data_IF_621228147791
#
_entry.id   IF_621228147791
#
_cell.length_a   1.000
_cell.length_b   1.000
_cell.length_c   1.000
_cell.angle_alpha   90.00
_cell.angle_beta   90.00
_cell.angle_gamma   90.00
#
_symmetry.space_group_name_H-M   'P 1'
#
loop_
_entity.id
_entity.type
_entity.pdbx_description
1 polymer ?
#
# COMPACT_ATOMS: atom_id res chain seq x y z
N UNK A 1 -0.60 9.45 19.89
CA UNK A 1 -1.00 10.51 18.84
C UNK A 1 -0.21 10.03 17.78
N UNK A 2 1.14 10.58 17.51
CA UNK A 2 1.48 10.30 16.63
C UNK A 2 2.15 9.49 15.98
N UNK A 3 2.26 8.31 16.80
CA UNK A 3 2.32 7.00 16.31
C UNK A 3 1.19 6.42 15.71
N UNK A 4 -0.07 6.55 16.18
CA UNK A 4 -1.69 6.09 15.95
C UNK A 4 -1.92 6.55 14.45
N UNK A 5 -1.10 8.00 14.05
CA UNK A 5 -1.53 8.80 13.04
C UNK A 5 -0.76 8.24 12.00
N UNK A 6 0.92 7.96 12.20
CA UNK A 6 1.37 7.29 11.34
C UNK A 6 1.09 5.53 10.75
N UNK A 7 0.83 5.11 11.97
CA UNK A 7 -0.21 3.58 11.66
C UNK A 7 -1.30 4.10 10.50
N UNK A 8 -2.07 5.03 11.55
CA UNK A 8 -3.63 5.23 10.22
C UNK A 8 -3.33 5.41 8.66
N UNK A 9 -2.35 6.42 8.70
CA UNK A 9 -1.94 6.72 7.24
C UNK A 9 -1.23 5.59 6.54
N UNK A 10 -0.69 4.50 7.33
CA UNK A 10 -0.12 3.11 6.88
C UNK A 10 -1.43 2.28 6.34
N UNK A 11 -2.31 2.52 7.06
CA UNK A 11 -3.38 1.40 6.64
C UNK A 11 -4.32 2.24 5.60
N UNK A 12 -4.83 3.36 5.83
CA UNK A 12 -5.07 4.13 4.49
C UNK A 12 -4.52 3.97 3.13
N UNK A 13 -3.28 4.19 3.34
CA UNK A 13 -2.43 3.92 2.16
C UNK A 13 -2.47 2.47 1.41
N UNK A 14 -2.20 1.38 2.45
CA UNK A 14 -2.46 0.12 2.02
C UNK A 14 -3.89 -0.42 1.91
N UNK A 15 -4.57 0.54 2.21
CA UNK A 15 -6.55 0.21 1.45
C UNK A 15 -6.61 0.37 0.34
N UNK A 16 -6.18 1.90 -0.03
CA UNK A 16 -5.87 2.45 -1.54
C UNK A 16 -5.05 1.42 -2.18
N UNK A 17 -3.92 0.92 -2.22
CA UNK A 17 -3.14 0.12 -2.57
C UNK A 17 -3.94 -1.07 -3.51
N UNK A 18 -4.53 -1.48 -1.99
CA UNK A 18 -5.14 -2.79 -2.14
C UNK A 18 -6.93 -2.49 -2.88
N UNK A 19 -7.16 -1.99 -2.98
CA UNK A 19 -8.79 -1.11 -3.86
C UNK A 19 -7.96 -1.33 -5.06
N UNK A 20 -6.87 -0.64 -5.47
CA UNK A 20 -5.81 -0.67 -7.03
C UNK A 20 -5.87 -2.42 -7.52
N UNK A 21 -6.18 -3.66 -6.44
CA UNK A 21 -5.75 -5.15 -6.90
C UNK A 21 -7.23 -5.62 -7.10
N UNK A 22 -8.42 -4.97 -6.62
CA UNK A 22 -9.92 -5.02 -6.34
C UNK A 22 -10.29 -5.94 -7.58
N UNK A 23 -10.21 -5.05 -8.72
CA UNK A 23 -10.57 -5.78 -9.84
C UNK A 23 -10.20 -6.97 -10.66
N UNK A 24 -8.24 -6.80 -10.43
CA UNK A 24 -7.58 -8.25 -10.73
C UNK A 24 -8.01 -9.22 -9.70
N UNK A 25 -8.20 -9.38 -8.78
CA UNK A 25 -8.61 -10.29 -8.01
C UNK A 25 -10.60 -10.98 -8.09
N UNK A 26 -11.27 -9.80 -8.37
CA UNK A 26 -12.74 -10.05 -8.30
C UNK A 26 -12.64 -10.56 -10.17
N UNK A 27 -12.28 -10.08 -11.27
CA UNK A 27 -12.40 -10.82 -12.34
C UNK A 27 -11.47 -11.93 -12.56
N UNK A 28 -10.63 -12.47 -11.80
CA UNK A 28 -10.16 -13.69 -11.96
C UNK A 28 -9.27 -13.72 -12.97
N UNK A 29 -8.14 -12.58 -13.21
CA UNK A 29 -8.10 -12.29 -14.78
C UNK A 29 -6.65 -12.83 -14.32
N UNK A 30 -6.45 -13.85 -15.05
CA UNK A 30 -4.58 -14.59 -15.35
C UNK A 30 -3.85 -13.66 -15.10
N UNK A 31 -3.12 -13.48 -14.51
CA UNK A 31 -1.88 -12.28 -14.38
C UNK A 31 -1.20 -12.43 -15.13
N UNK A 32 -0.50 -14.19 -15.64
CA UNK A 32 -0.11 -14.44 -16.88
C UNK A 32 -0.51 -14.09 -18.47
N UNK A 33 -2.35 -13.51 -18.08
CA UNK A 33 -2.46 -13.03 -19.83
C UNK A 33 -2.56 -11.52 -19.60
N UNK A 34 -2.06 -10.58 -18.94
CA UNK A 34 -2.41 -9.47 -18.88
C UNK A 34 -1.62 -9.19 -19.58
N UNK A 35 -1.62 -7.53 -20.64
CA UNK A 35 -0.91 -7.16 -21.19
C UNK A 35 0.35 -6.45 -21.13
N UNK A 36 1.62 -6.15 -21.09
CA UNK A 36 2.42 -5.31 -20.73
C UNK A 36 2.17 -4.51 -20.55
N UNK A 37 1.42 -3.56 -21.10
CA UNK A 37 1.11 -1.75 -20.55
C UNK A 37 -0.02 -2.12 -19.40
N UNK A 38 -0.99 -2.82 -18.66
CA UNK A 38 -1.84 -2.96 -17.70
C UNK A 38 -0.80 -3.21 -16.46
N UNK A 39 -0.18 -4.14 -16.70
CA UNK A 39 1.55 -4.32 -16.02
C UNK A 39 1.93 -3.23 -15.69
N UNK A 40 2.50 -2.71 -16.81
CA UNK A 40 3.26 -1.16 -16.28
C UNK A 40 2.42 -0.35 -15.78
N UNK A 41 0.74 -0.18 -15.97
CA UNK A 41 0.06 1.06 -15.12
C UNK A 41 -0.01 0.89 -14.08
N UNK A 42 -0.28 -0.63 -14.00
CA UNK A 42 -0.16 -1.23 -12.27
C UNK A 42 0.90 -0.83 -11.36
N UNK A 43 1.86 -1.52 -11.87
CA UNK A 43 3.16 -1.48 -11.12
C UNK A 43 3.79 0.54 -10.78
N UNK A 44 3.31 0.96 -11.43
CA UNK A 44 3.47 2.10 -11.52
C UNK A 44 3.28 3.35 -10.49
N UNK A 45 1.48 2.30 -9.96
CA UNK A 45 0.76 3.04 -9.01
C UNK A 45 0.87 2.35 -8.00
N UNK A 46 0.80 0.83 -7.93
CA UNK A 46 0.63 0.23 -6.80
C UNK A 46 2.60 0.12 -5.81
N UNK A 47 3.52 0.11 -6.54
CA UNK A 47 4.54 -0.17 -5.94
C UNK A 47 5.20 1.03 -5.17
N UNK A 48 4.82 2.62 -5.53
CA UNK A 48 5.16 3.60 -5.20
C UNK A 48 3.73 3.97 -3.47
N UNK A 49 2.22 3.25 -3.75
CA UNK A 49 1.50 3.28 -2.84
C UNK A 49 2.22 2.41 -1.53
N UNK A 50 2.55 0.82 -1.69
CA UNK A 50 3.07 0.14 -1.13
C UNK A 50 4.45 0.72 -0.56
N UNK A 51 5.75 1.33 -0.98
CA UNK A 51 6.65 2.10 -0.27
C UNK A 51 6.04 2.72 0.52
N UNK A 52 5.37 3.13 -0.08
CA UNK A 52 4.77 4.55 1.04
C UNK A 52 4.12 4.27 2.30
N UNK A 53 3.71 3.05 2.35
CA UNK A 53 2.03 2.78 3.41
C UNK A 53 3.12 1.67 4.10
N UNK A 54 4.49 1.43 3.70
CA UNK A 54 5.39 0.73 4.63
C UNK A 54 6.37 1.20 5.06
N UNK A 55 6.62 2.64 4.28
CA UNK A 55 7.82 3.88 5.46
C UNK A 55 7.12 4.30 6.92
N UNK A 56 4.92 4.79 6.34
CA UNK A 56 4.62 5.34 7.35
C UNK A 56 4.60 3.74 8.31
N UNK A 57 4.33 2.65 8.41
CA UNK A 57 4.57 1.50 9.36
C UNK A 57 5.24 1.67 9.99
N UNK A 58 6.87 1.78 9.52
CA UNK A 58 8.01 1.91 9.41
C UNK A 58 8.37 3.04 11.02
N UNK A 59 7.83 4.12 10.75
CA UNK A 59 7.54 5.69 11.30
C UNK A 59 7.16 5.22 12.30
N UNK A 60 5.49 4.71 12.65
CA UNK A 60 4.85 4.58 13.67
C UNK A 60 5.37 3.65 13.96
N UNK A 61 5.63 2.50 14.18
CA UNK A 61 6.49 1.39 15.06
C UNK A 61 7.56 2.05 15.82
N UNK A 62 8.48 2.75 14.83
CA UNK A 62 9.53 3.48 15.93
C UNK A 62 8.86 4.84 16.70
N UNK A 63 8.22 5.13 15.90
CA UNK A 63 7.36 6.30 17.38
C UNK A 63 6.61 5.65 18.06
N UNK A 64 6.28 4.56 18.17
CA UNK A 64 5.58 3.71 19.15
C UNK A 64 6.70 3.48 20.23
N UNK A 65 8.28 2.92 19.81
CA UNK A 65 8.94 2.31 20.27
C UNK A 65 9.91 3.22 20.74
N UNK A 66 10.13 4.75 20.60
CA UNK A 66 10.64 5.52 21.16
C UNK A 66 9.93 6.67 22.20
N UNK A 67 8.63 6.04 22.24
CA UNK A 67 7.58 6.96 22.71
C UNK A 67 7.13 8.48 22.94
N UNK A 68 7.04 8.41 21.50
CA UNK A 68 7.00 9.69 20.58
C UNK A 68 5.54 9.41 20.78
N UNK A 69 4.29 10.26 21.35
CA UNK A 69 2.87 10.59 21.43
C UNK A 69 2.13 10.24 20.58
#
# INVERSE_FOLDING_TARGET
>A
MISNVFLGAAMVTFGIAFWLMVPLIGSRRDLMKMAPAEYGWLAIRFFPLMILSFAFFIAGSLAAKYGWP
#
